data_IF_974634619024
#
_entry.id   IF_974634619024
#
_cell.length_a   1.000
_cell.length_b   1.000
_cell.length_c   1.000
_cell.angle_alpha   90.00
_cell.angle_beta   90.00
_cell.angle_gamma   90.00
#
_symmetry.space_group_name_H-M   'P 1'
#
loop_
_entity.id
_entity.type
_entity.pdbx_description
1 polymer ?
#
# COMPACT_ATOMS: atom_id res chain seq x y z
N UNK A 1 -37.38 22.16 -6.88
CA UNK A 1 -36.18 22.35 -5.88
C UNK A 1 -35.52 23.16 -6.33
N UNK A 2 -35.32 24.63 -5.62
CA UNK A 2 -34.37 26.06 -5.93
C UNK A 2 -32.42 24.92 -6.19
N UNK A 3 -31.93 25.98 -6.89
CA UNK A 3 -30.61 25.42 -6.69
C UNK A 3 -29.59 25.46 -5.45
N UNK A 4 -30.15 26.53 -4.53
CA UNK A 4 -30.24 26.78 -3.18
C UNK A 4 -30.63 25.58 -2.32
N UNK A 5 -31.65 25.37 -2.53
CA UNK A 5 -32.30 24.00 -1.42
C UNK A 5 -31.34 23.11 -2.10
N UNK A 6 -30.91 22.65 -3.04
CA UNK A 6 -30.06 21.85 -3.77
C UNK A 6 -28.76 21.28 -2.88
N UNK A 7 -28.02 22.69 -2.79
CA UNK A 7 -26.57 23.19 -2.75
C UNK A 7 -26.81 22.84 -0.91
N UNK A 8 -27.95 22.94 0.03
CA UNK A 8 -27.96 22.65 1.44
C UNK A 8 -28.33 21.32 1.95
N UNK A 9 -28.66 20.48 0.90
CA UNK A 9 -29.38 19.27 1.04
C UNK A 9 -28.23 18.70 0.73
N UNK A 10 -27.44 19.19 -0.02
CA UNK A 10 -26.02 18.14 0.04
C UNK A 10 -25.09 18.42 0.69
N UNK A 11 -25.22 19.73 1.43
CA UNK A 11 -24.03 20.16 2.37
C UNK A 11 -24.29 19.33 3.61
N UNK A 12 -25.68 19.49 4.51
CA UNK A 12 -26.63 18.46 5.15
C UNK A 12 -25.86 16.90 5.19
N UNK A 13 -26.54 16.67 3.71
CA UNK A 13 -25.71 14.81 3.25
C UNK A 13 -24.24 14.69 3.76
N UNK A 14 -23.78 15.49 3.39
CA UNK A 14 -22.33 15.46 3.37
C UNK A 14 -21.88 15.38 4.70
N UNK A 15 -22.29 15.79 5.70
CA UNK A 15 -22.30 16.15 7.55
C UNK A 15 -22.40 14.93 8.19
N UNK A 16 -23.98 14.53 7.32
CA UNK A 16 -24.36 13.53 8.11
C UNK A 16 -23.60 12.12 7.95
N UNK A 17 -22.89 11.92 6.39
CA UNK A 17 -21.77 11.16 5.83
C UNK A 17 -20.66 11.10 7.29
N UNK A 18 -20.21 12.22 7.31
CA UNK A 18 -18.78 12.61 7.93
C UNK A 18 -19.21 12.15 9.38
N UNK A 19 -20.22 12.45 9.76
CA UNK A 19 -21.03 12.00 11.24
C UNK A 19 -21.13 9.98 11.28
N UNK A 20 -21.54 9.47 10.49
CA UNK A 20 -21.62 8.08 10.27
C UNK A 20 -20.46 7.50 9.97
N UNK A 21 -19.66 7.81 8.94
CA UNK A 21 -18.06 7.27 9.19
C UNK A 21 -17.24 8.01 10.37
N UNK A 22 -17.28 8.66 11.23
CA UNK A 22 -16.76 8.69 12.44
C UNK A 22 -17.13 7.93 12.96
N UNK A 23 -18.27 7.52 13.52
CA UNK A 23 -19.01 6.91 14.55
C UNK A 23 -18.82 4.83 13.86
N UNK A 24 -18.69 4.78 12.70
CA UNK A 24 -18.46 3.49 12.56
C UNK A 24 -16.55 3.49 12.85
N UNK A 25 -15.96 4.38 12.57
CA UNK A 25 -14.49 4.43 12.83
C UNK A 25 -14.61 4.18 14.24
N UNK A 26 -14.71 5.10 14.87
CA UNK A 26 -15.02 4.83 16.87
C UNK A 26 -15.11 3.34 16.81
N UNK A 27 -16.40 2.80 16.55
CA UNK A 27 -16.61 1.63 16.74
C UNK A 27 -15.95 0.24 16.58
N UNK A 28 -15.48 0.06 14.96
CA UNK A 28 -14.21 -0.63 14.90
C UNK A 28 -13.17 -0.73 15.47
N UNK A 29 -12.47 0.83 15.81
CA UNK A 29 -11.24 0.67 16.44
C UNK A 29 -11.31 0.59 18.16
N UNK A 30 -12.44 0.55 18.61
CA UNK A 30 -13.00 -0.26 19.68
C UNK A 30 -12.88 -1.47 20.01
N UNK A 31 -13.96 -2.15 18.79
CA UNK A 31 -14.24 -3.60 18.41
C UNK A 31 -12.40 -4.27 18.80
N UNK A 32 -11.18 -3.76 17.39
CA UNK A 32 -10.10 -4.03 17.39
C UNK A 32 -9.34 -4.33 18.28
N UNK A 33 -9.67 -2.98 19.09
CA UNK A 33 -8.87 -2.65 20.87
C UNK A 33 -8.88 -3.76 21.77
N UNK A 34 -9.92 -4.38 21.46
CA UNK A 34 -10.39 -5.42 22.86
C UNK A 34 -9.64 -6.96 22.21
N UNK A 35 -8.80 -7.22 21.07
CA UNK A 35 -8.17 -8.28 20.89
C UNK A 35 -6.98 -7.83 21.54
N UNK A 36 -6.33 -6.58 21.12
CA UNK A 36 -4.79 -6.28 21.89
C UNK A 36 -5.02 -5.97 23.24
N UNK A 37 -5.96 -5.36 24.18
CA UNK A 37 -6.57 -5.10 25.35
C UNK A 37 -6.15 -6.49 25.82
N UNK A 38 -6.32 -7.86 25.95
CA UNK A 38 -7.01 -9.29 26.24
C UNK A 38 -5.36 -9.84 26.28
N UNK A 39 -4.12 -9.57 25.24
CA UNK A 39 -3.31 -9.43 24.87
C UNK A 39 -2.51 -8.50 26.14
N UNK A 40 -2.95 -7.36 26.43
CA UNK A 40 -1.90 -6.62 27.35
C UNK A 40 -2.13 -7.03 28.73
N UNK A 41 -0.95 -7.19 29.20
CA UNK A 41 -0.63 -7.64 30.94
C UNK A 41 -1.61 -7.06 32.45
N UNK A 42 -1.43 -6.08 31.32
CA UNK A 42 -1.46 -4.66 32.38
C UNK A 42 -3.44 -4.57 32.37
N UNK A 43 -3.77 -5.19 31.25
CA UNK A 43 -5.65 -4.93 31.32
C UNK A 43 -6.29 -6.00 32.20
N UNK A 44 -7.21 -5.27 32.81
CA UNK A 44 -7.95 -6.06 33.81
C UNK A 44 -8.25 -7.16 33.54
N UNK A 45 -8.46 -7.91 32.65
CA UNK A 45 -9.44 -9.33 31.60
C UNK A 45 -8.09 -9.98 30.81
N UNK A 46 -7.07 -9.51 30.92
CA UNK A 46 -6.18 -9.94 30.43
C UNK A 46 -6.22 -11.43 30.80
N UNK A 47 -6.33 -12.39 29.86
CA UNK A 47 -5.54 -13.60 29.24
C UNK A 47 -5.36 -14.27 27.85
N UNK A 48 -4.06 -14.09 28.10
CA UNK A 48 -2.86 -14.52 26.64
C UNK A 48 -3.74 -15.79 25.79
N UNK A 49 -4.73 -16.91 26.68
CA UNK A 49 -5.25 -18.19 26.34
C UNK A 49 -6.27 -17.74 25.30
N UNK A 50 -6.66 -16.68 25.83
CA UNK A 50 -7.75 -16.01 25.00
C UNK A 50 -7.43 -15.70 23.92
N UNK A 51 -6.48 -14.48 24.01
CA UNK A 51 -5.94 -14.35 22.81
C UNK A 51 -5.25 -14.90 21.66
N UNK A 52 -4.45 -16.19 22.22
CA UNK A 52 -4.23 -17.42 21.38
C UNK A 52 -5.53 -18.01 20.38
N UNK A 53 -6.23 -17.98 21.09
CA UNK A 53 -7.09 -19.27 20.87
C UNK A 53 -8.20 -18.58 19.52
N UNK A 54 -8.33 -16.90 19.85
CA UNK A 54 -8.42 -16.30 18.67
C UNK A 54 -7.95 -16.13 17.32
N UNK A 55 -6.95 -16.06 17.64
CA UNK A 55 -5.88 -15.92 16.19
C UNK A 55 -6.08 -17.43 15.91
N UNK A 56 -5.87 -18.82 16.48
CA UNK A 56 -5.61 -20.09 16.23
C UNK A 56 -6.84 -20.28 15.76
N UNK A 57 -8.33 -20.05 15.84
CA UNK A 57 -9.19 -20.64 15.48
C UNK A 57 -9.54 -19.71 13.65
N UNK A 58 -9.28 -18.15 14.38
CA UNK A 58 -8.96 -17.54 12.49
C UNK A 58 -7.89 -18.23 12.21
N UNK A 59 -6.84 -18.91 11.94
CA UNK A 59 -5.86 -19.63 11.11
C UNK A 59 -6.92 -21.10 10.66
N UNK A 60 -7.55 -21.54 11.19
CA UNK A 60 -8.15 -22.83 11.20
C UNK A 60 -9.27 -22.63 10.32
N UNK A 61 -9.68 -21.32 10.62
CA UNK A 61 -11.40 -20.94 9.77
C UNK A 61 -10.98 -20.46 8.22
N UNK A 62 -9.61 -19.46 7.83
CA UNK A 62 -9.59 -19.36 6.55
C UNK A 62 -8.57 -20.16 6.05
N UNK A 63 -8.41 -21.68 6.53
CA UNK A 63 -7.44 -22.93 6.23
C UNK A 63 -9.07 -23.77 5.62
N UNK A 64 -10.13 -23.66 6.61
CA UNK A 64 -11.04 -24.36 6.53
C UNK A 64 -11.75 -24.05 4.97
N UNK A 65 -11.97 -22.79 5.00
CA UNK A 65 -12.41 -21.70 3.88
C UNK A 65 -11.50 -22.12 2.74
N UNK A 66 -11.13 -21.89 2.76
CA UNK A 66 -9.32 -22.16 1.33
C UNK A 66 -9.39 -23.59 1.13
N UNK A 67 -9.96 -24.82 1.97
CA UNK A 67 -9.95 -26.42 1.38
C UNK A 67 -11.47 -26.36 0.50
N UNK A 68 -12.44 -25.73 1.38
CA UNK A 68 -13.84 -25.89 0.64
C UNK A 68 -13.98 -25.10 -0.34
N UNK A 69 -13.73 -23.81 -1.06
CA UNK A 69 -13.45 -23.13 -2.51
C UNK A 69 -12.78 -24.06 -3.42
N UNK A 70 -11.23 -24.67 -2.99
CA UNK A 70 -10.74 -25.40 -4.04
C UNK A 70 -11.98 -26.47 -4.24
N UNK A 71 -12.14 -27.31 -3.43
CA UNK A 71 -12.86 -28.48 -3.60
C UNK A 71 -13.82 -28.18 -4.81
N UNK A 72 -14.70 -27.08 -4.27
CA UNK A 72 -15.78 -26.55 -4.82
C UNK A 72 -15.64 -26.05 -6.32
N UNK A 73 -14.66 -25.51 -6.72
CA UNK A 73 -14.06 -25.02 -7.59
C UNK A 73 -13.52 -26.35 -8.73
N UNK A 74 -12.87 -27.07 -8.04
CA UNK A 74 -12.04 -28.24 -9.05
C UNK A 74 -13.11 -29.27 -9.68
N UNK A 75 -14.60 -29.34 -8.41
CA UNK A 75 -15.97 -30.42 -9.09
C UNK A 75 -16.57 -29.34 -10.20
N UNK A 76 -16.55 -28.21 -10.12
CA UNK A 76 -17.55 -27.16 -10.81
C UNK A 76 -16.58 -27.62 -12.16
N UNK A 77 -15.31 -26.77 -12.61
CA UNK A 77 -14.31 -27.07 -13.55
C UNK A 77 -14.02 -28.50 -14.24
N UNK A 78 -14.14 -29.58 -12.99
CA UNK A 78 -13.57 -31.05 -13.60
C UNK A 78 -11.97 -30.68 -13.46
N UNK A 79 -11.21 -30.04 -12.96
CA UNK A 79 -9.91 -29.95 -12.94
C UNK A 79 -9.14 -31.22 -12.01
N UNK A 80 -7.93 -30.97 -11.97
CA UNK A 80 -7.04 -32.14 -11.40
C UNK A 80 -7.05 -31.51 -10.04
N UNK A 81 -7.42 -32.74 -8.92
CA UNK A 81 -7.37 -32.63 -7.15
C UNK A 81 -6.15 -31.87 -6.92
N UNK A 82 -5.00 -31.82 -7.37
CA UNK A 82 -3.79 -30.59 -6.90
C UNK A 82 -4.49 -29.08 -7.48
N UNK A 83 -5.14 -29.17 -8.29
CA UNK A 83 -5.40 -26.75 -9.00
C UNK A 83 -5.89 -26.24 -7.33
N UNK A 84 -4.82 -25.36 -7.26
CA UNK A 84 -5.15 -24.07 -6.41
C UNK A 84 -5.85 -22.98 -6.89
N UNK A 85 -7.19 -22.23 -6.51
CA UNK A 85 -7.99 -21.47 -7.04
C UNK A 85 -7.83 -20.50 -6.07
N UNK A 86 -7.15 -20.68 -5.05
CA UNK A 86 -6.70 -19.92 -3.81
C UNK A 86 -5.36 -18.86 -3.49
N UNK A 87 -5.09 -17.77 -4.58
CA UNK A 87 -3.63 -17.61 -4.93
C UNK A 87 -3.30 -16.65 -3.78
N UNK A 88 -3.87 -16.01 -2.70
CA UNK A 88 -3.55 -15.32 -1.87
C UNK A 88 -4.26 -15.77 -0.80
N UNK A 89 -3.88 -15.46 0.81
CA UNK A 89 -4.82 -15.47 2.00
C UNK A 89 -4.11 -14.02 2.68
N UNK A 90 -4.87 -13.26 3.28
CA UNK A 90 -4.46 -12.42 3.94
C UNK A 90 -5.17 -12.03 5.78
N UNK A 91 -5.32 -13.36 6.51
CA UNK A 91 -5.81 -12.81 7.42
C UNK A 91 -6.97 -13.66 7.63
N UNK A 92 -7.92 -12.50 7.08
CA UNK A 92 -9.40 -13.29 7.57
C UNK A 92 -10.27 -13.05 5.80
N UNK A 93 -9.23 -12.47 4.60
CA UNK A 93 -9.82 -12.70 3.29
C UNK A 93 -9.11 -13.89 2.30
N UNK A 94 -9.87 -14.34 1.56
CA UNK A 94 -9.18 -15.27 0.27
C UNK A 94 -9.15 -14.74 -1.07
N UNK A 95 -8.22 -14.88 -1.94
CA UNK A 95 -8.60 -14.18 -3.22
C UNK A 95 -8.34 -15.40 -4.28
N UNK A 96 -9.47 -15.37 -4.78
CA UNK A 96 -9.55 -16.49 -5.33
C UNK A 96 -9.78 -16.21 -7.56
N UNK A 97 -8.84 -17.50 -8.04
CA UNK A 97 -8.68 -17.49 -9.53
C UNK A 97 -10.13 -17.60 -9.87
N UNK A 98 -10.92 -17.03 -10.60
CA UNK A 98 -12.28 -17.01 -11.14
C UNK A 98 -11.92 -17.13 -12.44
N UNK A 99 -10.88 -16.67 -13.34
CA UNK A 99 -11.04 -16.66 -14.49
C UNK A 99 -11.89 -18.11 -15.54
N UNK A 100 -11.25 -19.17 -14.95
CA UNK A 100 -11.53 -20.60 -16.13
C UNK A 100 -13.32 -20.63 -15.15
N UNK A 101 -13.86 -19.79 -14.58
CA UNK A 101 -15.06 -20.19 -14.17
C UNK A 101 -16.14 -18.94 -15.01
N UNK A 102 -15.22 -18.42 -15.09
CA UNK A 102 -15.69 -16.91 -15.61
C UNK A 102 -15.68 -17.22 -17.39
N UNK A 103 -14.67 -17.67 -17.76
CA UNK A 103 -14.65 -18.24 -19.05
C UNK A 103 -15.47 -19.59 -19.64
N UNK A 104 -15.54 -20.52 -18.78
CA UNK A 104 -16.42 -21.33 -18.73
C UNK A 104 -17.97 -21.14 -19.12
N UNK A 105 -18.34 -19.91 -18.14
CA UNK A 105 -19.78 -19.65 -17.98
C UNK A 105 -20.07 -18.36 -19.13
N UNK A 106 -19.52 -17.85 -19.42
CA UNK A 106 -19.36 -16.65 -20.65
C UNK A 106 -18.99 -16.81 -21.66
N UNK A 107 -18.34 -17.57 -22.00
CA UNK A 107 -17.64 -18.38 -23.33
C UNK A 107 -16.63 -16.97 -24.39
N UNK A 108 -17.19 -17.02 -24.97
CA UNK A 108 -16.68 -16.16 -26.81
C UNK A 108 -17.41 -14.33 -26.69
N UNK A 109 -18.68 -14.16 -25.71
CA UNK A 109 -19.09 -13.12 -25.68
C UNK A 109 -18.36 -12.74 -24.35
N UNK A 110 -17.51 -12.92 -23.53
CA UNK A 110 -16.52 -11.86 -22.48
C UNK A 110 -16.46 -11.10 -22.65
N UNK A 111 -16.76 -9.91 -21.84
CA UNK A 111 -16.49 -8.58 -21.46
C UNK A 111 -16.22 -8.58 -20.00
N UNK A 112 -15.59 -7.71 -19.43
CA UNK A 112 -14.91 -7.48 -18.19
C UNK A 112 -16.18 -7.17 -17.13
N UNK A 113 -17.23 -6.14 -17.68
CA UNK A 113 -18.60 -6.04 -17.29
C UNK A 113 -19.44 -7.26 -17.11
N UNK A 114 -19.65 -8.22 -18.43
CA UNK A 114 -20.35 -9.41 -18.15
C UNK A 114 -19.87 -10.25 -17.01
N UNK A 115 -18.55 -10.33 -17.03
CA UNK A 115 -17.59 -11.33 -16.09
C UNK A 115 -18.07 -10.66 -15.09
N UNK A 116 -17.70 -9.29 -14.40
CA UNK A 116 -18.20 -8.74 -13.06
C UNK A 116 -19.28 -9.50 -12.25
N UNK A 117 -20.10 -9.02 -13.81
CA UNK A 117 -21.68 -8.92 -13.09
C UNK A 117 -22.63 -10.62 -12.82
N UNK A 118 -21.78 -11.60 -13.19
CA UNK A 118 -21.50 -13.21 -13.85
C UNK A 118 -21.35 -13.26 -11.65
N UNK A 119 -19.72 -12.68 -11.22
CA UNK A 119 -19.02 -13.31 -10.50
C UNK A 119 -19.68 -12.22 -9.56
N UNK A 120 -20.34 -11.24 -9.92
CA UNK A 120 -21.54 -10.90 -8.28
C UNK A 120 -22.54 -11.99 -7.92
N UNK A 121 -23.19 -11.97 -8.93
CA UNK A 121 -24.44 -13.21 -9.10
C UNK A 121 -23.66 -14.27 -8.26
N UNK A 122 -22.92 -15.46 -8.88
CA UNK A 122 -22.04 -15.93 -8.22
C UNK A 122 -21.55 -16.27 -7.12
N UNK A 123 -20.88 -14.96 -6.23
CA UNK A 123 -20.21 -15.04 -5.26
C UNK A 123 -21.64 -15.17 -3.90
N UNK A 124 -22.80 -14.27 -4.31
CA UNK A 124 -24.07 -14.38 -3.73
C UNK A 124 -24.72 -15.69 -3.62
N UNK A 125 -24.71 -15.99 -4.46
CA UNK A 125 -26.00 -16.74 -4.76
C UNK A 125 -25.24 -18.64 -4.53
N UNK A 126 -23.91 -18.65 -4.74
CA UNK A 126 -22.84 -19.46 -4.45
C UNK A 126 -22.02 -19.67 -3.69
N UNK A 127 -21.10 -18.54 -3.63
CA UNK A 127 -19.93 -19.00 -2.74
C UNK A 127 -20.24 -18.29 -1.35
N UNK A 128 -21.31 -17.50 -0.93
CA UNK A 128 -21.86 -17.21 0.40
C UNK A 128 -22.26 -18.04 1.19
N UNK A 129 -23.10 -18.78 0.55
CA UNK A 129 -23.85 -19.94 0.90
C UNK A 129 -22.87 -21.03 1.73
N UNK A 130 -22.01 -21.82 0.27
CA UNK A 130 -21.20 -22.33 0.49
C UNK A 130 -20.06 -22.45 1.73
N UNK A 131 -19.74 -21.07 2.12
CA UNK A 131 -18.90 -20.86 3.08
C UNK A 131 -19.79 -20.85 4.60
N UNK A 132 -20.90 -20.21 4.33
CA UNK A 132 -21.81 -20.67 5.25
C UNK A 132 -21.87 -22.20 6.39
N UNK A 133 -22.20 -22.80 4.80
CA UNK A 133 -22.38 -24.25 5.30
C UNK A 133 -21.23 -24.63 5.78
N UNK A 134 -19.81 -24.32 5.31
CA UNK A 134 -18.75 -24.99 5.88
C UNK A 134 -18.32 -24.84 7.33
N UNK A 135 -18.67 -23.57 7.38
CA UNK A 135 -18.54 -22.55 8.79
C UNK A 135 -19.47 -23.04 9.96
N UNK A 136 -20.75 -23.51 9.46
CA UNK A 136 -21.68 -25.19 10.13
C UNK A 136 -20.83 -25.85 10.82
N UNK A 137 -20.55 -26.42 9.47
CA UNK A 137 -19.66 -27.94 9.42
C UNK A 137 -18.15 -27.80 10.29
N UNK A 138 -17.48 -26.28 10.46
CA UNK A 138 -16.44 -26.11 11.22
C UNK A 138 -16.85 -25.93 12.96
N UNK A 139 -18.30 -25.53 12.88
CA UNK A 139 -18.32 -25.43 14.16
C UNK A 139 -18.87 -26.78 15.09
N UNK A 140 -19.90 -27.80 14.27
CA UNK A 140 -19.76 -28.78 14.74
C UNK A 140 -18.62 -29.31 15.08
N UNK A 141 -17.77 -29.60 14.03
CA UNK A 141 -16.50 -30.50 14.51
C UNK A 141 -15.77 -30.30 14.91
N UNK A 142 -15.66 -28.34 15.71
CA UNK A 142 -15.13 -28.21 16.99
C UNK A 142 -15.67 -28.16 18.30
N UNK A 143 -17.19 -28.45 18.20
CA UNK A 143 -17.84 -28.38 19.52
C UNK A 143 -18.54 -27.27 19.59
N UNK A 144 -18.38 -26.08 18.82
CA UNK A 144 -18.46 -25.23 19.32
C UNK A 144 -20.18 -24.53 19.41
N UNK A 145 -20.19 -23.59 20.79
CA UNK A 145 -21.45 -23.54 21.02
C UNK A 145 -22.31 -22.27 20.61
N UNK A 146 -21.68 -21.82 19.53
CA UNK A 146 -22.60 -20.95 18.46
C UNK A 146 -21.66 -20.41 17.21
N UNK A 147 -22.26 -20.59 15.97
CA UNK A 147 -21.71 -20.51 14.70
C UNK A 147 -21.70 -19.04 13.92
N UNK A 148 -20.88 -18.01 14.04
CA UNK A 148 -20.74 -16.31 14.07
C UNK A 148 -20.30 -15.82 12.98
N UNK A 149 -19.85 -16.91 12.06
CA UNK A 149 -18.43 -16.86 11.31
C UNK A 149 -19.41 -16.40 9.80
N UNK A 150 -18.98 -14.96 9.16
CA UNK A 150 -19.60 -14.55 8.11
C UNK A 150 -18.65 -14.21 6.80
N UNK A 151 -18.49 -15.11 5.77
CA UNK A 151 -17.23 -14.71 4.63
C UNK A 151 -18.70 -13.97 3.69
N UNK A 152 -18.16 -12.63 3.10
CA UNK A 152 -19.12 -11.99 1.76
C UNK A 152 -17.57 -11.84 1.26
N UNK A 153 -18.09 -11.97 0.00
CA UNK A 153 -17.38 -10.63 -1.04
C UNK A 153 -17.12 -9.30 -0.85
N UNK A 154 -15.99 -8.76 -0.52
CA UNK A 154 -15.83 -7.53 -0.38
C UNK A 154 -15.22 -7.35 -2.24
N UNK A 155 -14.01 -7.86 -3.07
CA UNK A 155 -13.98 -6.66 -4.38
C UNK A 155 -13.84 -7.45 -5.12
N UNK A 156 -14.16 -7.55 -6.60
CA UNK A 156 -14.35 -8.07 -7.73
C UNK A 156 -12.84 -7.87 -8.71
N UNK A 157 -11.93 -7.87 -8.75
CA UNK A 157 -11.38 -7.16 -10.03
C UNK A 157 -11.01 -8.27 -10.85
N UNK A 158 -10.18 -7.25 -12.45
CA UNK A 158 -10.11 -8.55 -13.40
C UNK A 158 -8.66 -8.62 -13.39
N UNK A 159 -7.52 -7.53 -12.76
CA UNK A 159 -6.45 -8.04 -12.65
C UNK A 159 -6.15 -7.60 -11.24
N UNK A 160 -4.76 -8.48 -11.10
CA UNK A 160 -4.20 -8.46 -9.82
C UNK A 160 -2.66 -8.97 -10.06
N UNK A 161 -1.79 -8.32 -8.77
CA UNK A 161 -0.45 -7.93 -9.23
C UNK A 161 -0.05 -8.77 -7.65
N UNK A 162 0.45 -9.77 -7.50
CA UNK A 162 1.41 -10.03 -5.99
C UNK A 162 2.33 -10.05 -5.90
N UNK A 163 3.14 -8.93 -4.87
CA UNK A 163 5.06 -8.89 -5.39
C UNK A 163 5.31 -9.12 -3.82
N UNK A 164 4.44 -9.70 -2.34
CA UNK A 164 4.53 -10.61 -1.54
C UNK A 164 3.30 -10.38 -0.47
N UNK A 165 3.55 -10.84 0.75
CA UNK A 165 2.45 -11.17 1.76
C UNK A 165 1.97 -9.51 2.02
N UNK A 166 1.06 -9.77 1.94
CA UNK A 166 0.11 -8.01 2.33
C UNK A 166 0.60 -7.04 1.32
N UNK A 167 1.44 -7.38 0.27
CA UNK A 167 1.90 -6.14 -1.09
C UNK A 167 1.46 -6.64 -2.68
N UNK A 168 0.02 -6.19 -2.39
CA UNK A 168 -0.48 -6.65 -3.41
C UNK A 168 -1.36 -5.24 -4.12
N UNK A 169 -1.68 -5.26 -5.75
CA UNK A 169 -2.03 -4.21 -6.19
C UNK A 169 -3.57 -4.88 -7.44
N UNK A 170 -4.66 -4.40 -7.27
CA UNK A 170 -5.99 -4.93 -7.88
C UNK A 170 -6.74 -3.82 -8.43
N UNK A 171 -6.99 -4.27 -9.56
CA UNK A 171 -7.94 -3.06 -10.54
C UNK A 171 -9.68 -3.56 -10.28
N UNK A 172 -10.19 -3.14 -9.13
CA UNK A 172 -11.39 -3.52 -9.18
C UNK A 172 -12.25 -2.98 -9.89
N UNK A 173 -13.13 -3.55 -9.96
CA UNK A 173 -14.60 -2.77 -10.74
C UNK A 173 -16.02 -3.02 -10.14
N UNK A 174 -16.33 -3.80 -8.28
CA UNK A 174 -17.03 -3.90 -7.89
C UNK A 174 -16.08 -3.99 -6.37
N UNK A 175 -17.28 -3.52 -5.71
CA UNK A 175 -16.62 -3.38 -4.29
C UNK A 175 -18.12 -3.44 -3.25
N UNK A 176 -18.19 -4.63 -2.51
CA UNK A 176 -19.19 -4.64 -1.60
C UNK A 176 -20.90 -4.62 -2.48
N UNK A 177 -20.89 -5.63 -4.04
CA UNK A 177 -22.17 -4.70 -4.69
C UNK A 177 -22.43 -3.43 -5.22
N UNK A 178 -21.15 -2.75 -4.72
CA UNK A 178 -21.47 -0.87 -5.75
C UNK A 178 -20.33 -1.58 -7.08
N UNK A 179 -21.18 -1.20 -8.03
CA UNK A 179 -20.35 -1.16 -9.60
C UNK A 179 -19.79 -0.24 -9.95
N UNK A 180 -18.53 -0.08 -9.93
CA UNK A 180 -17.54 1.55 -10.53
C UNK A 180 -17.88 1.54 -12.22
N UNK A 181 -17.92 2.40 -12.77
CA UNK A 181 -18.13 3.30 -14.22
C UNK A 181 -16.72 3.13 -14.76
N UNK A 182 -15.64 3.73 -13.64
CA UNK A 182 -14.13 3.06 -14.24
C UNK A 182 -13.64 2.39 -12.88
N UNK A 183 -12.67 1.01 -13.29
CA UNK A 183 -12.20 0.64 -12.09
C UNK A 183 -11.28 1.45 -11.38
N UNK A 184 -11.15 1.16 -9.99
CA UNK A 184 -9.93 1.85 -8.95
C UNK A 184 -9.12 0.82 -8.62
N UNK A 185 -7.87 1.45 -8.66
CA UNK A 185 -6.86 0.62 -7.98
C UNK A 185 -6.73 0.80 -6.85
N UNK A 186 -6.66 -0.53 -5.61
CA UNK A 186 -6.65 -0.83 -3.96
C UNK A 186 -5.38 -1.32 -4.38
N UNK A 187 -4.56 -0.84 -3.58
CA UNK A 187 -2.95 -0.90 -3.61
C UNK A 187 -2.92 -1.13 -1.86
N UNK A 188 -2.23 -2.19 -1.07
CA UNK A 188 -1.63 -2.60 -0.22
C UNK A 188 -0.24 -3.04 -0.26
N UNK A 189 0.48 -2.47 1.04
CA UNK A 189 1.80 -2.52 1.59
C UNK A 189 3.07 -1.90 0.57
N UNK A 190 2.46 -1.39 -0.38
CA UNK A 190 3.59 -1.00 -1.23
C UNK A 190 3.68 0.72 -0.92
N UNK A 191 5.06 0.90 -1.56
CA UNK A 191 5.43 2.64 -0.59
C UNK A 191 4.96 3.34 -1.37
N UNK A 192 3.59 3.03 -2.38
CA UNK A 192 2.53 4.07 -2.88
C UNK A 192 2.00 4.47 -1.90
N UNK A 193 1.50 3.87 -1.36
CA UNK A 193 0.75 4.24 -0.35
C UNK A 193 1.26 4.78 1.03
N UNK A 194 2.94 4.63 1.31
CA UNK A 194 3.42 4.68 2.46
C UNK A 194 3.77 6.59 2.45
N UNK A 195 3.19 7.13 3.72
CA UNK A 195 3.55 8.76 4.09
C UNK A 195 5.24 8.91 3.89
N UNK A 196 6.09 8.38 3.86
CA UNK A 196 7.79 8.16 3.94
C UNK A 196 8.14 8.24 2.19
N UNK A 197 7.19 8.16 1.62
CA UNK A 197 7.71 8.39 -0.56
C UNK A 197 6.88 9.43 -0.33
N UNK A 198 7.96 10.53 -1.53
CA UNK A 198 7.44 12.09 -1.64
C UNK A 198 5.95 11.56 -2.14
N UNK A 199 5.32 12.82 -2.10
CA UNK A 199 3.87 13.23 -2.76
C UNK A 199 3.72 12.80 -4.41
N UNK A 200 4.94 13.49 -5.43
CA UNK A 200 4.52 13.11 -6.47
C UNK A 200 5.29 11.68 -6.51
N UNK A 201 6.92 10.90 -6.13
CA UNK A 201 6.79 9.80 -6.64
C UNK A 201 5.61 8.80 -6.26
N UNK A 202 4.60 8.68 -5.06
CA UNK A 202 3.56 8.27 -4.97
C UNK A 202 1.99 8.05 -6.12
N UNK A 203 2.45 9.14 -6.80
CA UNK A 203 1.20 9.45 -7.88
C UNK A 203 2.14 8.44 -8.88
N UNK A 204 3.03 9.14 -9.54
CA UNK A 204 4.11 8.64 -10.37
C UNK A 204 3.79 6.92 -10.13
N UNK A 205 4.32 6.03 -9.04
CA UNK A 205 4.07 4.85 -9.02
C UNK A 205 2.59 4.71 -9.09
N UNK A 206 1.74 4.96 -8.71
CA UNK A 206 0.36 4.79 -8.68
C UNK A 206 0.03 4.69 -9.78
N UNK A 207 0.64 5.89 -11.33
CA UNK A 207 -0.28 5.67 -12.01
C UNK A 207 0.60 4.97 -13.10
N UNK A 208 1.95 4.48 -13.06
CA UNK A 208 3.16 3.16 -13.68
C UNK A 208 1.97 2.13 -13.34
N UNK A 209 1.40 1.85 -11.81
CA UNK A 209 0.77 0.41 -12.02
C UNK A 209 -0.51 0.56 -13.01
N UNK A 210 -1.13 1.42 -13.18
CA UNK A 210 -2.10 1.24 -13.90
C UNK A 210 -1.54 1.36 -15.18
N UNK A 211 -0.74 1.82 -16.21
CA UNK A 211 -0.03 1.43 -16.92
C UNK A 211 0.49 -0.24 -16.74
N UNK A 212 1.22 -0.84 -16.03
CA UNK A 212 1.41 -1.75 -16.48
C UNK A 212 0.11 -2.93 -16.42
N UNK A 213 -1.03 -2.89 -15.81
CA UNK A 213 -1.95 -3.44 -15.67
C UNK A 213 -2.89 -3.39 -16.96
N UNK A 214 -2.41 -2.36 -17.88
CA UNK A 214 -3.32 -1.98 -18.98
C UNK A 214 -2.53 -1.96 -20.50
N UNK A 215 -1.66 -2.24 -20.02
CA UNK A 215 -0.16 -2.06 -21.88
C UNK A 215 1.26 -3.09 -21.31
N UNK A 216 1.79 -3.05 -22.11
CA UNK A 216 2.89 -3.99 -22.26
C UNK A 216 4.09 -3.33 -21.62
N UNK A 217 5.35 -4.03 -22.00
CA UNK A 217 6.65 -4.03 -21.26
C UNK A 217 7.00 -2.32 -21.98
N UNK A 218 6.86 -2.57 -23.15
CA UNK A 218 7.62 -1.32 -24.19
C UNK A 218 7.17 0.34 -23.58
N UNK A 219 5.72 -0.29 -23.26
CA UNK A 219 4.85 1.55 -23.27
C UNK A 219 5.22 1.68 -21.49
N UNK A 220 5.27 0.22 -21.04
CA UNK A 220 5.60 0.80 -19.18
C UNK A 220 6.95 1.67 -19.50
N UNK A 221 7.85 0.99 -20.07
CA UNK A 221 9.40 1.84 -19.95
C UNK A 221 9.63 3.02 -20.47
N UNK A 222 8.49 3.54 -21.81
CA UNK A 222 8.29 4.62 -21.89
C UNK A 222 7.57 5.72 -20.66
N UNK A 223 6.78 4.96 -20.30
CA UNK A 223 6.08 6.02 -19.50
C UNK A 223 7.35 5.94 -17.81
N UNK A 224 7.92 5.43 -17.89
CA UNK A 224 9.06 5.02 -16.83
C UNK A 224 10.02 6.55 -17.37
N UNK A 225 10.17 6.40 -18.89
CA UNK A 225 11.09 7.67 -19.13
C UNK A 225 10.74 9.29 -18.77
N UNK A 226 9.01 9.03 -18.95
CA UNK A 226 8.49 10.38 -18.80
C UNK A 226 8.34 10.83 -17.45
N UNK A 227 7.99 9.81 -16.49
CA UNK A 227 8.36 10.07 -15.42
C UNK A 227 9.77 10.51 -14.57
N UNK A 228 10.67 9.99 -15.26
CA UNK A 228 11.93 10.43 -14.98
C UNK A 228 12.27 11.67 -14.70
N UNK A 229 11.89 12.18 -16.67
CA UNK A 229 11.72 13.84 -17.18
C UNK A 229 11.52 14.49 -15.91
N UNK A 230 10.13 14.15 -15.69
CA UNK A 230 9.43 15.38 -15.37
C UNK A 230 10.19 15.34 -13.42
N UNK A 231 10.30 14.04 -12.76
CA UNK A 231 10.98 13.87 -11.59
C UNK A 231 12.12 14.90 -11.61
N UNK A 232 12.59 15.15 -12.67
CA UNK A 232 14.40 16.16 -12.92
C UNK A 232 13.69 17.61 -12.83
N UNK A 233 12.33 17.92 -13.50
CA UNK A 233 11.90 19.30 -13.51
C UNK A 233 11.23 19.06 -12.15
N UNK A 234 11.38 18.54 -10.94
CA UNK A 234 11.10 19.06 -9.86
C UNK A 234 11.86 19.95 -8.71
N UNK A 235 11.44 20.63 -7.63
CA UNK A 235 12.03 21.59 -6.62
C UNK A 235 12.18 20.30 -5.80
N UNK A 236 13.80 20.11 -5.44
CA UNK A 236 14.17 19.63 -4.57
C UNK A 236 13.08 19.11 -3.41
N UNK A 237 12.31 19.92 -2.51
CA UNK A 237 11.04 19.67 -1.97
C UNK A 237 10.18 18.93 -1.92
N UNK A 238 10.15 18.93 -3.46
CA UNK A 238 8.95 17.78 -3.68
C UNK A 238 9.35 16.38 -3.94
N UNK A 239 10.98 16.29 -3.98
CA UNK A 239 11.11 14.42 -4.39
C UNK A 239 12.14 14.36 -3.10
N UNK A 240 11.86 15.50 -1.82
CA UNK A 240 12.46 14.59 -1.01
C UNK A 240 12.01 13.83 -0.16
N UNK A 241 12.52 12.96 0.66
CA UNK A 241 12.01 12.35 1.53
C UNK A 241 11.19 12.61 2.86
N UNK A 242 9.95 12.71 3.46
CA UNK A 242 9.56 13.04 4.52
C UNK A 242 9.63 11.99 5.63
N UNK A 243 10.15 12.24 6.91
CA UNK A 243 10.71 11.40 8.28
C UNK A 243 10.51 12.30 9.10
N UNK A 244 10.01 11.81 10.18
CA UNK A 244 10.22 12.36 11.48
C UNK A 244 11.24 11.76 12.49
N UNK A 245 12.12 13.04 13.18
CA UNK A 245 13.18 13.01 13.56
C UNK A 245 12.89 12.24 15.18
N UNK A 246 13.52 11.45 15.88
CA UNK A 246 14.10 11.18 17.12
C UNK A 246 14.98 11.17 17.58
N UNK A 247 14.76 11.39 18.81
CA UNK A 247 16.68 11.20 19.58
C UNK A 247 17.75 11.75 19.25
N UNK A 248 17.02 13.50 18.21
CA UNK A 248 18.23 13.67 18.15
C UNK A 248 19.86 14.21 18.92
N UNK A 249 19.11 14.04 20.18
CA UNK A 249 20.53 14.86 20.96
C UNK A 249 21.04 13.38 21.61
N UNK A 250 20.76 12.34 20.96
CA UNK A 250 21.48 11.14 21.09
C UNK A 250 22.51 10.77 20.08
N UNK A 251 21.79 11.24 19.38
CA UNK A 251 23.26 11.04 18.01
C UNK A 251 24.00 12.20 17.60
N UNK A 252 24.18 13.51 18.61
CA UNK A 252 24.75 14.77 18.34
C UNK A 252 25.90 13.92 18.77
N UNK A 253 27.19 15.25 18.35
CA UNK A 253 28.27 14.95 19.05
C UNK A 253 29.16 16.28 18.68
N UNK A 254 29.76 16.85 19.29
CA UNK A 254 30.23 18.14 19.56
C UNK A 254 31.70 18.19 18.10
N UNK A 255 32.57 17.14 18.36
CA UNK A 255 33.20 17.23 17.19
C UNK A 255 33.09 16.84 15.99
N UNK A 256 32.41 16.09 16.07
CA UNK A 256 31.97 15.38 14.79
C UNK A 256 30.44 15.37 13.79
N UNK A 257 29.93 16.37 14.17
CA UNK A 257 28.32 17.09 14.45
C UNK A 257 27.97 15.76 14.86
N UNK A 258 28.00 14.79 14.28
CA UNK A 258 26.75 13.48 14.23
C UNK A 258 27.87 12.17 15.37
N UNK A 259 27.22 11.17 15.67
CA UNK A 259 27.82 9.50 16.03
C UNK A 259 27.59 8.76 14.90
N UNK A 260 28.66 7.88 14.92
CA UNK A 260 28.79 6.56 13.87
C UNK A 260 27.64 5.82 14.36
N UNK A 261 26.74 5.12 12.99
CA UNK A 261 25.67 4.65 12.94
C UNK A 261 24.32 5.66 13.05
N UNK A 262 24.60 6.96 12.92
CA UNK A 262 23.76 7.75 13.05
C UNK A 262 22.63 7.49 11.78
N UNK A 263 20.99 7.37 12.07
CA UNK A 263 20.20 7.16 11.06
C UNK A 263 20.34 8.35 10.16
N UNK A 264 20.09 8.36 8.52
CA UNK A 264 20.29 8.87 7.73
C UNK A 264 19.82 10.74 7.44
N UNK A 265 18.16 10.59 8.02
CA UNK A 265 17.32 11.61 8.06
C UNK A 265 17.76 12.39 9.61
N UNK A 266 18.19 11.93 10.65
CA UNK A 266 18.58 12.52 11.58
C UNK A 266 20.02 12.87 11.39
N UNK A 267 21.22 12.30 10.45
CA UNK A 267 21.91 12.80 10.17
C UNK A 267 21.80 13.97 9.65
N UNK A 268 20.96 14.02 8.80
CA UNK A 268 20.72 15.35 7.75
C UNK A 268 19.69 16.42 8.63
N UNK A 269 19.24 16.37 9.65
CA UNK A 269 18.84 17.08 10.14
C UNK A 269 20.04 17.75 11.55
N UNK A 270 21.42 16.95 11.76
CA UNK A 270 22.45 17.48 12.75
C UNK A 270 23.11 18.34 12.00
N UNK A 271 23.23 17.72 10.34
CA UNK A 271 23.74 18.76 9.80
C UNK A 271 23.84 20.28 9.76
N UNK A 272 22.31 20.02 8.78
CA UNK A 272 21.40 21.56 8.91
C UNK A 272 21.65 22.43 10.27
N UNK A 273 21.08 21.89 11.24
CA UNK A 273 21.59 22.54 12.49
C UNK A 273 22.53 22.79 12.60
N UNK A 274 23.72 22.13 12.52
CA UNK A 274 25.21 22.76 12.34
C UNK A 274 25.65 24.07 11.30
N UNK A 275 25.18 23.68 10.01
CA UNK A 275 25.04 24.57 9.06
C UNK A 275 24.62 26.07 9.47
N UNK A 276 23.02 25.95 10.19
CA UNK A 276 22.33 27.00 10.68
C UNK A 276 23.30 27.66 11.56
N UNK A 277 23.88 27.47 12.03
CA UNK A 277 25.15 28.28 13.06
C UNK A 277 26.27 28.41 12.58
N UNK A 278 26.79 27.43 11.69
CA UNK A 278 28.26 27.90 11.44
C UNK A 278 27.79 29.06 10.29
N UNK A 279 26.55 29.42 9.55
CA UNK A 279 26.99 30.49 8.42
C UNK A 279 25.74 31.49 9.45
N UNK A 280 25.72 31.67 10.39
CA UNK A 280 24.62 32.56 11.37
C UNK A 280 23.10 32.64 10.70
N UNK A 281 22.50 31.88 10.32
CA UNK A 281 21.40 32.23 9.72
C UNK A 281 19.84 31.35 10.95
N UNK A 282 20.41 31.55 12.06
CA UNK A 282 19.16 31.36 13.16
C UNK A 282 17.96 32.15 13.44
N UNK A 283 18.30 33.34 12.63
CA UNK A 283 17.13 34.49 13.06
C UNK A 283 16.01 34.26 11.35
N UNK A 284 16.76 33.38 10.24
CA UNK A 284 15.90 32.86 9.39
C UNK A 284 15.45 31.81 9.59
N UNK A 285 15.85 30.60 10.31
CA UNK A 285 15.48 29.34 10.18
C UNK A 285 16.08 28.53 11.58
N UNK A 286 14.87 27.86 11.65
CA UNK A 286 15.02 26.84 12.91
C UNK A 286 15.88 26.21 12.87
N UNK A 287 16.12 25.37 13.57
CA UNK A 287 16.66 24.48 14.29
C UNK A 287 15.76 23.11 14.24
N UNK A 288 16.03 21.83 14.26
CA UNK A 288 15.37 20.58 13.90
C UNK A 288 15.81 20.04 15.21
N UNK A 289 14.27 19.90 16.07
CA UNK A 289 14.50 19.18 17.26
C UNK A 289 13.71 17.94 17.14
N UNK A 290 14.08 16.84 18.16
CA UNK A 290 13.11 15.45 18.46
C UNK A 290 11.91 15.83 18.52
N UNK A 291 11.20 15.22 17.52
CA UNK A 291 9.45 15.11 17.58
C UNK A 291 9.44 15.84 16.01
N UNK A 292 10.15 16.71 15.38
CA UNK A 292 10.05 17.24 14.27
C UNK A 292 9.66 16.52 13.26
N UNK A 293 9.13 16.97 11.96
CA UNK A 293 9.08 16.21 10.57
C UNK A 293 9.58 17.36 9.53
N UNK A 294 10.10 16.59 8.99
CA UNK A 294 11.28 17.14 7.99
C UNK A 294 11.24 16.28 6.88
N UNK A 295 12.05 16.80 5.76
CA UNK A 295 12.33 16.27 4.51
C UNK A 295 13.95 16.61 4.31
N UNK A 296 14.47 14.83 3.45
CA UNK A 296 15.73 15.16 3.30
C UNK A 296 15.93 14.27 1.94
N UNK A 297 17.41 15.07 1.48
CA UNK A 297 17.74 14.37 0.07
C UNK A 297 19.58 14.06 0.17
N UNK A 298 19.28 13.39 -0.76
CA UNK A 298 20.84 12.79 -1.34
C UNK A 298 21.56 14.14 -1.86
N UNK A 299 22.98 13.76 -1.28
CA UNK A 299 23.62 15.64 -1.98
C UNK A 299 24.78 14.34 -3.07
N UNK A 300 25.48 14.75 -4.20
CA UNK A 300 26.48 14.34 -4.94
C UNK A 300 27.89 14.73 -4.21
N UNK A 301 28.56 13.65 -4.52
CA UNK A 301 29.60 13.77 -4.06
C UNK A 301 30.93 13.91 -4.81
N UNK A 302 31.85 15.09 -4.80
CA UNK A 302 31.99 16.29 -3.92
C UNK A 302 31.33 17.47 -4.06
N UNK A 303 30.91 17.73 -2.39
CA UNK A 303 29.86 18.95 -2.74
C UNK A 303 30.89 20.08 -1.39
N UNK A 304 30.40 20.98 -0.95
CA UNK A 304 30.63 22.36 -0.19
C UNK A 304 30.55 21.93 1.14
N UNK A 305 29.71 21.13 1.51
CA UNK A 305 29.46 20.58 2.95
C UNK A 305 30.04 18.92 3.27
N UNK A 306 31.03 18.40 2.36
CA UNK A 306 31.46 16.96 2.76
C UNK A 306 30.65 15.90 2.89
N UNK A 307 29.29 16.14 2.66
CA UNK A 307 28.18 15.14 3.58
C UNK A 307 27.30 14.40 2.23
N UNK A 308 26.39 13.34 2.29
CA UNK A 308 25.65 13.32 1.00
C UNK A 308 24.55 13.01 1.38
N UNK A 309 24.12 13.59 2.50
CA UNK A 309 22.85 14.06 2.73
C UNK A 309 22.35 15.42 3.46
N UNK A 310 21.34 15.90 3.15
CA UNK A 310 20.89 17.09 3.95
C UNK A 310 19.39 17.38 4.48
N UNK A 311 19.04 17.63 5.48
CA UNK A 311 17.72 17.50 6.13
C UNK A 311 17.23 18.86 6.40
N UNK A 312 15.61 18.95 6.17
CA UNK A 312 15.59 20.57 6.23
C UNK A 312 14.02 20.87 6.40
N UNK A 313 13.49 21.68 6.79
CA UNK A 313 12.01 21.85 7.24
C UNK A 313 11.30 22.38 6.43
N UNK A 314 10.37 22.34 5.75
CA UNK A 314 9.64 23.22 4.34
C UNK A 314 10.53 23.65 2.92
N UNK A 315 11.56 24.15 3.14
CA UNK A 315 12.17 24.57 2.02
C UNK A 315 14.27 24.37 2.44
N UNK A 316 14.72 23.62 0.99
CA UNK A 316 15.92 23.48 1.44
C UNK A 316 16.58 25.48 1.61
N UNK A 317 17.25 25.66 2.63
CA UNK A 317 17.65 27.09 2.35
C UNK A 317 19.18 27.57 1.11
N UNK A 318 18.28 28.66 0.22
CA UNK A 318 19.70 28.83 -0.63
C UNK A 318 21.07 28.78 -0.73
N UNK A 319 21.06 30.11 0.85
CA UNK A 319 21.88 30.54 1.20
C UNK A 319 23.03 28.97 1.66
N UNK A 320 22.92 27.66 1.30
CA UNK A 320 23.53 27.00 1.86
C UNK A 320 24.77 26.53 0.84
N UNK A 321 24.02 27.05 -0.10
CA UNK A 321 24.37 27.05 -1.92
C UNK A 321 24.93 25.24 -2.37
N UNK A 322 24.02 24.45 -1.91
CA UNK A 322 23.84 23.11 -2.39
C UNK A 322 22.77 22.58 -3.12
N UNK A 323 21.86 23.68 -3.71
CA UNK A 323 20.69 23.10 -4.37
C UNK A 323 21.40 22.14 -5.75
N UNK A 324 22.73 22.58 -6.54
CA UNK A 324 23.03 22.05 -7.56
C UNK A 324 23.80 20.58 -7.40
N UNK A 325 23.76 20.47 -6.03
CA UNK A 325 24.30 19.07 -5.61
C UNK A 325 23.10 18.14 -5.25
N UNK A 326 22.15 18.43 -5.07
CA UNK A 326 21.25 17.23 -4.90
C UNK A 326 21.07 16.49 -5.70
N UNK A 327 21.32 15.12 -5.42
CA UNK A 327 21.22 14.01 -6.47
C UNK A 327 19.89 13.26 -7.04
N UNK A 328 19.79 13.71 -7.60
CA UNK A 328 18.44 13.35 -8.22
C UNK A 328 18.48 12.19 -9.14
N UNK A 329 19.58 11.66 -9.32
CA UNK A 329 19.42 10.06 -9.54
C UNK A 329 19.22 9.25 -8.77
N UNK A 330 20.00 8.95 -7.70
CA UNK A 330 19.75 8.65 -6.61
C UNK A 330 18.49 8.73 -5.92
N UNK A 331 18.07 10.07 -5.69
CA UNK A 331 16.74 10.38 -5.19
C UNK A 331 15.31 9.39 -6.04
N UNK A 332 15.85 9.66 -7.31
CA UNK A 332 14.32 9.12 -8.54
C UNK A 332 14.67 7.14 -7.92
N UNK A 333 15.85 7.06 -7.92
CA UNK A 333 15.99 5.60 -7.85
C UNK A 333 15.80 4.80 -6.50
N UNK A 334 15.76 5.67 -5.56
CA UNK A 334 15.53 5.42 -3.95
C UNK A 334 14.11 5.42 -3.67
N UNK A 335 13.19 6.80 -4.27
CA UNK A 335 11.92 7.10 -4.02
C UNK A 335 10.83 6.55 -5.02
N UNK A 336 11.28 5.49 -6.35
CA UNK A 336 10.57 5.59 -7.29
C UNK A 336 10.66 4.16 -7.85
N UNK A 337 12.14 4.48 -8.70
CA UNK A 337 12.43 2.91 -9.43
C UNK A 337 12.76 1.50 -8.48
N UNK A 338 13.44 1.88 -7.31
CA UNK A 338 13.70 0.63 -6.19
C UNK A 338 12.17 0.31 -6.17
N UNK A 339 11.00 0.86 -5.46
CA UNK A 339 10.09 -0.07 -5.42
C UNK A 339 8.72 -0.23 -6.29
N UNK A 340 9.00 0.54 -7.89
CA UNK A 340 8.83 -0.31 -9.19
C UNK A 340 9.09 -1.41 -9.10
N UNK A 341 10.57 -2.29 -8.74
CA UNK A 341 11.27 -3.31 -9.38
C UNK A 341 10.74 -4.66 -8.79
N UNK A 342 10.21 -4.47 -7.35
CA UNK A 342 9.21 -5.19 -6.33
C UNK A 342 7.71 -5.65 -7.97
N UNK A 343 7.72 -4.84 -8.25
CA UNK A 343 6.51 -5.12 -8.80
C UNK A 343 6.67 -5.51 -10.44
N UNK A 344 8.22 -5.51 -11.20
CA UNK A 344 8.36 -5.57 -12.20
C UNK A 344 8.83 -6.66 -12.39
N UNK A 345 9.47 -7.60 -11.16
CA UNK A 345 10.39 -8.58 -10.99
C UNK A 345 9.15 -9.39 -11.16
N UNK A 346 8.13 -9.34 -10.32
CA UNK A 346 7.24 -10.47 -10.33
C UNK A 346 6.20 -10.58 -11.99
N UNK A 347 6.55 -9.67 -12.57
CA UNK A 347 5.76 -10.12 -14.21
C UNK A 347 6.78 -10.32 -14.95
N UNK A 348 8.21 -10.42 -14.46
CA UNK A 348 9.03 -10.60 -15.57
C UNK A 348 9.90 -9.42 -15.95
N UNK A 349 9.42 -8.03 -15.81
CA UNK A 349 9.77 -7.03 -16.80
C UNK A 349 11.08 -6.23 -15.69
N UNK A 350 11.63 -5.61 -17.32
CA UNK A 350 12.56 -4.46 -16.86
C UNK A 350 11.73 -3.09 -16.93
N UNK A 351 12.70 -2.16 -16.12
CA UNK A 351 12.44 -1.25 -16.17
C UNK A 351 13.20 0.10 -17.20
N UNK A 352 13.91 -0.67 -18.31
CA UNK A 352 14.68 -0.47 -19.32
C UNK A 352 15.22 -1.38 -20.38
N UNK A 353 14.78 -0.48 -21.55
CA UNK A 353 15.16 -1.94 -22.59
C UNK A 353 16.24 -2.40 -22.71
N UNK A 354 16.46 -3.81 -22.47
CA UNK A 354 17.55 -4.15 -22.32
C UNK A 354 18.41 -4.55 -23.82
N UNK A 355 19.47 -3.63 -24.36
CA UNK A 355 20.20 -4.07 -25.48
C UNK A 355 20.81 -5.43 -25.47
N UNK A 356 20.11 -6.08 -26.41
CA UNK A 356 20.65 -7.55 -26.46
C UNK A 356 21.57 -7.49 -27.33
N UNK A 357 23.06 -8.20 -27.45
CA UNK A 357 23.68 -8.49 -27.91
C UNK A 357 23.42 -8.97 -29.52
N UNK A 358 22.75 -9.43 -30.07
CA UNK A 358 21.84 -9.90 -31.08
C UNK A 358 21.70 -8.51 -31.99
N UNK A 359 21.40 -7.17 -31.04
CA UNK A 359 21.10 -6.40 -32.02
C UNK A 359 22.47 -5.66 -32.56
N UNK A 360 23.66 -6.25 -32.33
CA UNK A 360 25.02 -5.64 -33.22
C UNK A 360 25.38 -6.74 -33.85
N UNK A 361 24.65 -7.61 -34.29
CA UNK A 361 25.31 -9.02 -35.19
C UNK A 361 23.81 -8.58 -36.07
#
# INVERSE_FOLDING_TARGET
MSTEELLKLRALNEREQVICENKQMAIKILMNSLYGALSNEYFRYYDIRVAESITVTGQLTIRWAENTINRYMRKILKSADNEDYVIAIDTDSLYIRTSDLVNKAVGDSLTVEKGVKFLDKVSEEKFEPLFEQAYDELCNHMNGYEQKMVMKREVIADKGIWTGKKHYALNVHNSEGVQFSEPYLKIMGIEVVRSSTPMPCRKMLKDTIRVIMNTDEETTQDYIRECKDIFFSLPPEDISFPRGVSDIEKWHDASTVYKKGCPIHVRGALLLNYLINTYELKNKYESISSGDKIKFAYLKMPNPVHENVIGFNGRLPPELGINDFIDYDKQFDKSYLHPLMSILDAIGWSPEKQISLEAFI
#
